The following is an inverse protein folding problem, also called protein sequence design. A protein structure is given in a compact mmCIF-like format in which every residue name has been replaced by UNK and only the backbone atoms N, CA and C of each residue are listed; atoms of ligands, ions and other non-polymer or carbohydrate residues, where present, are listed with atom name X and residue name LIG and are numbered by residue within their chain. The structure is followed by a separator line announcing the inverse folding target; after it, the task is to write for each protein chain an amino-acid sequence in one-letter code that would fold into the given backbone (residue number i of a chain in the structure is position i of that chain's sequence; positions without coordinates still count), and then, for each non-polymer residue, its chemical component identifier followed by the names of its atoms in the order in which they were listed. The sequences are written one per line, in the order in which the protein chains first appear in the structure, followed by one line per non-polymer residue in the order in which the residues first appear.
data_IF_274518224565
#
_entry.id   IF_274518224565
#
_cell.length_a   1.000
_cell.length_b   1.000
_cell.length_c   1.000
_cell.angle_alpha   90.00
_cell.angle_beta   90.00
_cell.angle_gamma   90.00
#
_symmetry.space_group_name_H-M   'P 1'
#
loop_
_entity.id
_entity.type
_entity.pdbx_description
1 polymer ?
#
# COMPACT_ATOMS: atom_id res chain seq x y z
N UNK A 1 -19.47 -16.48 18.60
CA UNK A 1 -18.05 -17.43 19.06
C UNK A 1 -17.73 -17.89 17.33
N UNK A 2 -18.82 -18.49 16.57
CA UNK A 2 -17.97 -18.85 15.45
C UNK A 2 -17.45 -17.38 14.33
N UNK A 3 -18.18 -16.38 14.33
CA UNK A 3 -17.58 -14.82 13.47
C UNK A 3 -16.38 -14.56 14.03
N UNK A 4 -16.25 -14.05 15.49
CA UNK A 4 -15.13 -13.89 16.09
C UNK A 4 -13.67 -14.71 15.44
N UNK A 5 -13.60 -16.29 15.35
CA UNK A 5 -12.83 -16.60 15.07
C UNK A 5 -12.21 -16.62 13.61
N UNK A 6 -13.30 -16.81 12.61
CA UNK A 6 -13.00 -16.35 11.38
C UNK A 6 -12.12 -14.96 11.61
N UNK A 7 -12.52 -13.88 11.44
CA UNK A 7 -12.21 -12.60 11.58
C UNK A 7 -10.60 -12.81 12.31
N UNK A 8 -10.16 -13.23 13.47
CA UNK A 8 -8.93 -13.50 13.52
C UNK A 8 -8.37 -14.88 13.06
N UNK A 9 -8.64 -15.33 12.05
CA UNK A 9 -8.09 -16.00 11.21
C UNK A 9 -7.87 -15.70 9.36
N UNK A 10 -8.19 -14.15 9.08
CA UNK A 10 -8.26 -13.31 8.15
C UNK A 10 -6.84 -13.15 7.78
N UNK A 11 -6.25 -13.16 6.07
CA UNK A 11 -5.26 -12.54 5.86
C UNK A 11 -5.88 -10.75 6.41
N UNK A 12 -4.57 -9.84 7.12
CA UNK A 12 -4.97 -8.25 6.60
C UNK A 12 -3.85 -7.99 6.10
N UNK A 13 -4.06 -7.22 4.88
CA UNK A 13 -3.34 -6.60 3.76
C UNK A 13 -2.95 -5.46 4.65
N UNK A 14 -2.49 -4.17 4.87
CA UNK A 14 -2.14 -2.53 4.93
C UNK A 14 -1.42 -2.40 4.08
N UNK A 15 -1.49 -0.81 3.09
CA UNK A 15 -0.46 -0.20 2.63
C UNK A 15 -0.56 1.09 2.93
N UNK A 16 0.41 1.52 3.54
CA UNK A 16 0.77 2.89 4.48
C UNK A 16 2.17 3.49 3.27
N UNK A 17 2.10 4.90 3.87
CA UNK A 17 3.58 5.87 3.44
C UNK A 17 4.58 5.16 4.54
N UNK A 18 5.72 5.19 4.59
CA UNK A 18 6.52 5.63 5.55
C UNK A 18 7.96 7.05 5.14
N UNK A 19 8.23 7.41 5.65
CA UNK A 19 8.87 8.38 5.60
C UNK A 19 9.69 8.32 6.05
N UNK A 20 10.06 7.20 7.44
CA UNK A 20 10.88 7.56 8.45
C UNK A 20 12.16 6.21 8.30
N UNK A 21 11.99 5.46 7.06
CA UNK A 21 12.49 4.42 7.04
C UNK A 21 13.76 4.76 6.21
N UNK A 22 13.45 6.02 5.47
CA UNK A 22 14.83 6.46 4.32
C UNK A 22 14.76 7.72 4.15
N UNK A 23 16.37 8.44 5.02
CA UNK A 23 16.23 9.86 5.38
C UNK A 23 15.72 10.30 4.00
N UNK A 24 15.46 10.76 2.87
CA UNK A 24 15.13 11.57 1.90
C UNK A 24 14.07 11.06 0.75
N UNK A 25 13.56 9.93 1.24
CA UNK A 25 12.53 9.05 0.33
C UNK A 25 11.02 8.51 0.86
N UNK A 26 10.37 8.71 0.82
CA UNK A 26 9.47 8.21 1.26
C UNK A 26 8.83 6.54 0.44
N UNK A 27 8.51 5.81 1.07
CA UNK A 27 8.99 4.46 0.77
C UNK A 27 6.82 4.13 0.83
N UNK A 28 6.70 3.62 -0.18
CA UNK A 28 5.34 3.06 -0.15
C UNK A 28 5.58 1.30 0.41
N UNK A 29 4.25 1.10 1.84
CA UNK A 29 4.68 -0.02 2.10
C UNK A 29 3.36 -1.02 1.99
N UNK A 30 3.93 -2.31 1.71
CA UNK A 30 2.59 -3.25 1.78
C UNK A 30 2.66 -4.34 3.14
N UNK A 31 2.16 -4.39 3.58
CA UNK A 31 2.85 -5.68 4.45
C UNK A 31 1.45 -6.25 4.90
N UNK A 32 1.43 -8.02 4.82
CA UNK A 32 0.53 -8.46 6.02
C UNK A 32 0.64 -8.92 7.31
N UNK A 33 -0.07 -7.83 8.13
CA UNK A 33 -0.20 -7.39 9.49
C UNK A 33 -1.21 -8.46 10.42
N UNK A 34 -2.09 -9.78 9.28
CA UNK A 34 -2.71 -10.79 9.56
C UNK A 34 -1.39 -11.98 9.92
N UNK A 35 -2.75 -12.85 10.71
CA UNK A 35 -2.02 -14.34 11.11
C UNK A 35 -2.22 -15.56 9.83
N UNK A 36 -2.67 -15.22 8.37
CA UNK A 36 -2.52 -15.76 7.83
C UNK A 36 -2.46 -15.74 6.33
N UNK A 37 -1.47 -16.07 5.10
CA UNK A 37 -1.21 -16.05 3.98
C UNK A 37 -2.40 -15.09 3.50
N UNK A 38 -2.13 -13.99 2.63
CA UNK A 38 -2.57 -13.21 1.26
C UNK A 38 -2.54 -13.97 0.43
N UNK A 39 -3.74 -14.57 -0.69
CA UNK A 39 -3.37 -15.10 -1.73
C UNK A 39 -4.33 -14.05 -3.31
N UNK A 40 -3.91 -13.99 -3.60
CA UNK A 40 -3.86 -13.40 -5.38
C UNK A 40 -4.30 -11.48 -4.89
N UNK A 41 -3.36 -11.06 -4.60
CA UNK A 41 -3.01 -9.89 -4.07
C UNK A 41 -3.41 -8.86 -5.94
N UNK A 42 -4.50 -8.31 -5.86
CA UNK A 42 -4.65 -7.20 -6.62
C UNK A 42 -4.59 -5.73 -6.28
N UNK A 43 -4.23 -4.85 -7.05
CA UNK A 43 -4.20 -3.20 -6.57
C UNK A 43 -4.98 -2.37 -7.30
N UNK A 44 -5.77 -1.27 -6.99
CA UNK A 44 -6.69 -0.71 -8.33
C UNK A 44 -6.36 0.69 -7.34
N UNK A 45 -5.57 1.34 -8.41
CA UNK A 45 -5.68 3.03 -7.59
C UNK A 45 -6.32 4.38 -8.58
N UNK A 46 -7.04 4.73 -7.83
CA UNK A 46 -8.17 5.78 -8.34
C UNK A 46 -7.04 7.07 -9.59
N UNK A 47 -5.96 7.19 -9.15
CA UNK A 47 -4.95 8.02 -9.43
C UNK A 47 -3.52 7.26 -9.55
N UNK A 48 -2.33 8.10 -10.65
CA UNK A 48 -0.87 7.55 -10.32
C UNK A 48 -0.57 7.79 -9.14
N UNK A 49 0.82 6.49 -8.69
CA UNK A 49 1.03 6.23 -7.81
C UNK A 49 2.63 7.18 -7.79
N UNK A 50 2.97 8.14 -6.69
CA UNK A 50 3.81 8.66 -6.25
C UNK A 50 3.98 9.98 -5.79
N UNK A 51 4.87 10.80 -5.36
CA UNK A 51 4.96 12.48 -5.04
C UNK A 51 6.34 12.76 -5.58
N UNK A 52 5.56 14.02 -6.46
CA UNK A 52 6.44 14.75 -6.70
C UNK A 52 7.63 14.74 -8.05
N UNK A 53 7.70 13.84 -8.59
CA UNK A 53 8.57 13.36 -9.53
C UNK A 53 7.76 13.20 -11.32
N UNK A 54 7.93 14.38 -12.06
CA UNK A 54 7.08 14.21 -13.26
C UNK A 54 6.87 12.92 -14.12
N UNK A 55 6.08 12.50 -14.81
CA UNK A 55 6.03 11.22 -15.25
C UNK A 55 6.07 10.33 -14.70
N UNK A 56 6.24 10.37 -13.78
CA UNK A 56 6.26 9.24 -12.41
C UNK A 56 4.97 8.39 -11.59
N UNK A 57 4.86 7.35 -12.37
CA UNK A 57 4.13 6.34 -11.95
C UNK A 57 4.42 5.24 -11.42
N UNK A 58 4.56 4.57 -9.89
CA UNK A 58 4.18 3.62 -9.66
C UNK A 58 3.49 2.32 -9.95
N UNK A 59 2.56 2.35 -10.62
CA UNK A 59 1.56 1.74 -11.41
C UNK A 59 2.32 0.71 -12.32
N UNK A 60 3.14 1.77 -12.90
CA UNK A 60 3.96 1.35 -14.82
C UNK A 60 4.91 0.97 -14.10
N UNK A 61 5.23 0.74 -13.17
CA UNK A 61 6.79 0.88 -13.04
C UNK A 61 7.22 -0.67 -11.91
N UNK A 62 6.13 -0.99 -11.17
CA UNK A 62 6.54 -2.18 -11.01
C UNK A 62 5.28 -2.98 -11.26
N UNK A 63 6.00 -4.45 -11.50
CA UNK A 63 4.79 -5.36 -12.03
C UNK A 63 3.85 -6.10 -10.77
N UNK A 64 4.15 -5.45 -9.77
CA UNK A 64 3.23 -5.85 -8.41
C UNK A 64 1.66 -4.89 -8.64
N UNK A 65 1.58 -3.54 -9.47
CA UNK A 65 0.50 -3.28 -9.94
C UNK A 65 -0.26 -3.58 -11.05
N UNK A 66 0.92 -4.32 -12.07
CA UNK A 66 -0.19 -4.73 -13.87
C UNK A 66 -0.02 -6.18 -13.20
N UNK A 67 0.50 -6.89 -12.25
CA UNK A 67 0.59 -8.69 -12.08
C UNK A 67 -0.16 -9.06 -11.01
N UNK A 68 -0.41 -8.46 -9.77
CA UNK A 68 -0.64 -8.37 -8.77
C UNK A 68 0.63 -9.17 -8.13
N UNK A 69 0.07 -9.77 -6.81
CA UNK A 69 1.66 -10.58 -6.17
C UNK A 69 0.58 -11.66 -5.73
N UNK A 70 0.71 -13.34 -6.51
CA UNK A 70 0.34 -14.96 -5.75
C UNK A 70 0.12 -14.74 -4.57
N UNK A 71 0.97 -14.09 -3.62
CA UNK A 71 1.30 -14.45 -2.39
C UNK A 71 1.67 -13.82 -1.16
N UNK A 72 1.41 -13.37 -0.19
CA UNK A 72 2.38 -12.46 0.88
C UNK A 72 2.26 -13.52 2.10
N UNK A 73 2.54 -13.74 2.46
CA UNK A 73 3.12 -14.43 4.36
C UNK A 73 2.84 -13.64 4.83
N UNK A 74 2.29 -14.03 6.21
CA UNK A 74 2.19 -13.32 7.98
C UNK A 74 3.69 -12.97 7.60
N UNK A 75 3.41 -11.48 8.37
CA UNK A 75 4.72 -10.61 8.61
C UNK A 75 5.55 -10.07 7.30
N UNK A 76 5.02 -10.70 6.04
CA UNK A 76 5.87 -10.14 5.03
C UNK A 76 5.69 -8.73 4.73
N UNK A 77 6.72 -8.16 4.46
CA UNK A 77 7.12 -7.19 4.04
C UNK A 77 7.59 -6.12 3.06
N UNK A 78 6.30 -5.27 2.14
CA UNK A 78 7.39 -4.90 0.53
C UNK A 78 7.40 -3.51 0.90
N UNK A 79 8.65 -3.22 0.35
CA UNK A 79 9.18 -1.80 0.42
C UNK A 79 8.86 -1.07 -0.85
N UNK A 80 8.22 -0.49 -1.47
CA UNK A 80 8.57 0.40 -2.83
C UNK A 80 8.88 1.94 -2.71
N UNK A 81 10.02 2.81 -3.79
CA UNK A 81 10.05 3.78 -3.54
C UNK A 81 9.15 4.68 -3.97
N UNK A 82 7.90 5.58 -3.25
CA UNK A 82 6.62 6.44 -3.55
C UNK A 82 7.67 7.96 -3.77
N UNK A 83 8.35 8.47 -3.72
CA UNK A 83 8.95 9.73 -4.24
C UNK A 83 9.66 10.33 -2.81
N UNK A 84 10.25 11.20 -3.41
CA UNK A 84 11.51 11.96 -2.63
C UNK A 84 10.67 13.27 -1.54
N UNK A 85 10.97 13.27 -0.19
CA UNK A 85 10.53 13.43 0.72
C UNK A 85 10.56 15.63 0.45
N UNK A 86 11.77 16.12 -0.36
CA UNK A 86 11.18 17.55 -0.94
C UNK A 86 10.18 17.58 -1.70
N UNK A 87 10.50 16.99 -2.85
CA UNK A 87 9.53 16.99 -3.71
C UNK A 87 7.78 17.11 -3.03
N UNK A 88 7.48 16.08 -2.63
CA UNK A 88 6.71 15.48 -1.93
C UNK A 88 5.90 17.05 -0.54
N UNK A 89 6.74 17.84 -0.58
CA UNK A 89 6.21 18.84 0.60
C UNK A 89 5.48 20.18 -0.69
N UNK A 90 5.88 19.93 -1.70
CA UNK A 90 5.64 20.92 -2.75
C UNK A 90 3.81 21.17 -2.41
N UNK A 91 3.45 22.23 -2.58
CA UNK A 91 1.71 22.47 -2.62
C UNK A 91 1.49 21.58 -3.77
N UNK A 92 1.25 21.75 -4.92
CA UNK A 92 0.83 21.22 -6.16
C UNK A 92 1.25 19.54 -6.49
N UNK A 93 1.61 19.08 -5.52
CA UNK A 93 1.80 17.79 -5.67
C UNK A 93 0.20 16.76 -5.11
N UNK A 94 -0.47 15.79 -5.17
CA UNK A 94 -1.15 15.18 -5.02
C UNK A 94 -0.89 14.63 -3.58
N UNK A 95 -1.60 14.72 -2.64
CA UNK A 95 -1.91 14.27 -1.37
C UNK A 95 -2.42 13.14 -0.83
N UNK A 96 -3.48 12.96 -1.55
CA UNK A 96 -4.28 11.25 -0.80
C UNK A 96 -4.65 10.83 -2.33
N UNK A 97 -4.68 9.64 -1.59
CA UNK A 97 -4.36 8.35 -2.71
C UNK A 97 -6.01 7.54 -2.00
N UNK A 98 -6.69 6.56 -2.94
CA UNK A 98 -7.28 5.44 -3.06
C UNK A 98 -6.59 4.24 -3.18
N UNK A 99 -6.62 3.35 -2.59
CA UNK A 99 -5.75 1.99 -3.39
C UNK A 99 -7.36 0.61 -2.53
N UNK A 100 -8.07 0.23 -3.66
CA UNK A 100 -8.47 -0.80 -3.28
C UNK A 100 -7.96 -2.31 -3.38
N UNK A 101 -7.54 -2.68 -2.40
CA UNK A 101 -6.94 -4.05 -2.52
C UNK A 101 -8.07 -5.14 -2.53
N UNK A 102 -7.70 -6.42 -3.01
CA UNK A 102 -8.17 -7.37 -3.80
C UNK A 102 -7.33 -8.61 -3.40
N UNK A 103 -7.96 -9.28 -2.20
CA UNK A 103 -7.11 -10.28 -1.97
C UNK A 103 -7.60 -11.81 -1.29
N UNK A 104 -7.30 -13.08 -1.25
CA UNK A 104 -7.98 -14.09 -0.66
C UNK A 104 -7.38 -14.67 0.20
N UNK A 105 -7.88 -15.80 1.65
CA UNK A 105 -7.40 -16.43 2.42
C UNK A 105 -6.92 -17.53 2.11
N UNK A 106 -7.52 -17.97 0.72
CA UNK A 106 -7.01 -19.42 0.24
C UNK A 106 -7.50 -18.89 -1.10
N UNK A 107 -6.18 -19.66 -1.98
CA UNK A 107 -6.68 -20.38 -3.91
C UNK A 107 -8.12 -20.98 -3.60
N UNK A 108 -8.74 -19.90 -4.82
CA UNK A 108 -9.95 -20.26 -5.02
C UNK A 108 -11.40 -19.89 -4.38
N UNK A 109 -11.12 -19.21 -2.65
CA UNK A 109 -12.16 -18.65 -2.16
C UNK A 109 -12.42 -17.57 -2.59
N UNK A 110 -13.79 -17.18 -2.07
CA UNK A 110 -14.46 -15.71 -2.45
C UNK A 110 -13.34 -14.28 -2.19
N UNK A 111 -12.31 -13.80 -3.11
CA UNK A 111 -11.84 -12.56 -2.64
C UNK A 111 -12.51 -11.59 -1.69
N UNK A 112 -11.68 -11.00 -1.07
CA UNK A 112 -12.06 -10.01 0.27
C UNK A 112 -11.29 -8.78 -0.71
N UNK A 113 -12.42 -7.34 -0.79
CA UNK A 113 -12.17 -6.19 -1.29
C UNK A 113 -11.98 -5.19 -0.15
N UNK A 114 -11.19 -4.40 -0.02
CA UNK A 114 -11.11 -3.55 0.99
C UNK A 114 -10.27 -2.18 0.46
N UNK A 115 -11.23 -1.05 0.85
CA UNK A 115 -10.53 0.48 0.26
C UNK A 115 -9.45 0.98 1.42
N UNK A 116 -8.40 1.35 1.19
CA UNK A 116 -7.61 2.27 2.16
C UNK A 116 -7.13 3.30 1.46
N UNK A 117 -6.84 4.19 2.59
CA UNK A 117 -6.31 5.82 1.53
C UNK A 117 -4.98 6.08 2.03
N UNK A 118 -4.01 6.29 1.62
CA UNK A 118 -3.18 7.10 1.66
C UNK A 118 -3.23 8.72 1.71
N UNK A 119 -2.30 9.07 2.59
CA UNK A 119 -2.71 10.51 3.11
C UNK A 119 -1.55 11.19 3.60
N UNK A 120 -0.77 11.62 2.82
CA UNK A 120 0.70 12.43 2.63
C UNK A 120 0.62 13.90 3.95
N UNK A 121 -0.43 14.12 3.86
CA UNK A 121 -1.00 15.28 4.55
C UNK A 121 -0.96 14.77 6.12
N UNK A 122 -0.89 13.40 6.42
CA UNK A 122 -1.09 12.79 7.90
C UNK A 122 0.39 12.85 8.33
N UNK A 123 1.35 13.87 7.48
CA UNK A 123 2.94 13.58 7.72
C UNK A 123 3.36 15.24 7.41
N UNK A 124 2.74 16.00 7.15
CA UNK A 124 2.89 17.75 7.08
C UNK A 124 3.90 18.20 8.02
N UNK A 125 3.66 17.97 9.78
CA UNK A 125 4.69 18.40 10.38
C UNK A 125 6.38 17.44 10.16
N UNK A 126 5.97 16.49 9.57
CA UNK A 126 8.08 16.67 9.26
C UNK A 126 7.92 17.15 7.65
N UNK A 127 7.37 16.97 6.91
CA UNK A 127 7.48 17.38 5.42
C UNK A 127 8.10 19.23 4.97
N UNK A 128 7.88 20.01 6.36
CA UNK A 128 8.02 21.35 6.52
C UNK A 128 9.38 21.77 7.16
N UNK A 129 10.03 20.59 7.59
CA UNK A 129 11.74 20.94 8.46
C UNK A 129 12.63 20.99 7.52
#
# INVERSE_FOLDING_TARGET
MRATRTQEMRPYVIVYLDPFSSPRNIKLVIENVGRTPAWGLSFDCDQPLGAGIPGWDLRERSSLFSSGLDFLAPGQKMELFFGPLVAASEESVVRKWQITLTYAHQCGEEPHRETQTLDLDAFAGIMVG
#
